data_IF_203653298628
#
_entry.id   IF_203653298628
#
_cell.length_a   1.000
_cell.length_b   1.000
_cell.length_c   1.000
_cell.angle_alpha   90.00
_cell.angle_beta   90.00
_cell.angle_gamma   90.00
#
_symmetry.space_group_name_H-M   'P 1'
#
loop_
_entity.id
_entity.type
_entity.pdbx_description
1 polymer ?
#
# COMPACT_ATOMS: atom_id res chain seq x y z
N UNK A 1 11.41 34.12 -2.88
CA UNK A 1 10.07 33.25 -1.99
C UNK A 1 9.75 32.21 -2.74
N UNK A 2 9.63 30.91 -2.64
CA UNK A 2 8.47 30.13 -2.78
C UNK A 2 9.26 29.22 -4.28
N UNK A 3 10.06 28.16 -3.45
CA UNK A 3 10.06 27.18 -4.93
C UNK A 3 10.30 25.69 -4.15
N UNK A 4 9.81 24.78 -4.92
CA UNK A 4 9.51 23.62 -4.97
C UNK A 4 8.64 22.90 -3.89
N UNK A 5 7.07 22.19 -4.60
CA UNK A 5 6.43 21.10 -4.28
C UNK A 5 5.48 21.04 -5.51
N UNK A 6 5.30 20.68 -6.46
CA UNK A 6 4.67 19.86 -7.56
C UNK A 6 5.79 18.95 -8.30
N UNK A 7 5.21 17.60 -8.71
CA UNK A 7 5.93 16.87 -8.89
C UNK A 7 7.24 16.29 -8.42
N UNK A 8 6.94 15.11 -8.04
CA UNK A 8 6.88 14.15 -8.44
C UNK A 8 5.65 12.99 -8.98
N UNK A 9 4.44 13.01 -8.99
CA UNK A 9 3.27 12.09 -8.86
C UNK A 9 2.97 12.02 -10.53
N UNK A 10 3.74 11.88 -11.82
CA UNK A 10 3.42 11.56 -13.09
C UNK A 10 3.75 10.21 -13.65
N UNK A 11 4.94 9.51 -12.54
CA UNK A 11 5.54 8.15 -13.21
C UNK A 11 4.63 7.04 -12.64
N UNK A 12 3.37 7.18 -12.67
CA UNK A 12 2.55 6.23 -13.16
C UNK A 12 1.99 6.25 -14.97
N UNK A 13 3.14 5.41 -15.11
CA UNK A 13 3.28 4.43 -16.92
C UNK A 13 2.05 3.85 -16.67
N UNK A 14 1.26 3.38 -17.90
CA UNK A 14 0.63 2.93 -18.08
C UNK A 14 1.27 1.59 -19.06
N UNK A 15 2.34 0.69 -17.86
CA UNK A 15 2.49 -0.57 -18.60
C UNK A 15 1.86 -1.43 -18.78
N UNK A 16 1.36 -2.17 -19.72
CA UNK A 16 1.16 -3.50 -20.42
C UNK A 16 1.98 -4.46 -19.84
N UNK A 17 1.80 -4.68 -18.56
CA UNK A 17 2.82 -6.23 -18.18
C UNK A 17 2.06 -7.28 -18.37
N UNK A 18 3.28 -7.53 -19.06
CA UNK A 18 3.02 -9.39 -18.95
C UNK A 18 2.60 -9.99 -17.97
N UNK A 19 2.05 -11.04 -18.07
CA UNK A 19 1.57 -11.79 -16.11
C UNK A 19 2.30 -11.71 -15.72
N UNK A 20 3.98 -12.54 -16.18
CA UNK A 20 4.66 -12.46 -15.20
C UNK A 20 5.49 -11.31 -14.89
N UNK A 21 5.65 -10.63 -15.46
CA UNK A 21 6.25 -8.85 -15.19
C UNK A 21 5.47 -8.25 -14.00
N UNK A 22 4.10 -8.89 -14.29
CA UNK A 22 3.32 -7.96 -13.35
C UNK A 22 3.39 -8.72 -12.00
N UNK A 23 3.38 -9.83 -11.64
CA UNK A 23 3.90 -10.70 -10.28
C UNK A 23 5.07 -10.18 -9.77
N UNK A 24 6.31 -10.10 -10.83
CA UNK A 24 7.33 -9.44 -10.38
C UNK A 24 7.13 -7.93 -9.48
N UNK A 25 6.42 -7.48 -10.54
CA UNK A 25 6.55 -5.85 -9.98
C UNK A 25 5.38 -6.20 -7.96
N UNK A 26 4.67 -6.75 -8.19
CA UNK A 26 4.02 -7.31 -7.46
C UNK A 26 4.22 -7.32 -6.04
N UNK A 27 5.69 -8.41 -6.55
CA UNK A 27 6.32 -8.86 -5.46
C UNK A 27 7.29 -8.22 -4.42
N UNK A 28 7.68 -7.07 -5.77
CA UNK A 28 8.63 -5.47 -5.28
C UNK A 28 7.76 -5.20 -4.19
N UNK A 29 6.31 -4.66 -4.79
CA UNK A 29 5.32 -3.59 -3.78
C UNK A 29 5.05 -4.19 -2.51
N UNK A 30 4.63 -6.02 -2.31
CA UNK A 30 4.91 -6.36 -1.27
C UNK A 30 5.81 -6.36 0.01
N UNK A 31 7.06 -6.68 -1.18
CA UNK A 31 8.50 -6.59 0.14
C UNK A 31 8.68 -4.82 0.46
N UNK A 32 8.34 -3.76 -0.01
CA UNK A 32 8.32 -2.32 0.02
C UNK A 32 7.01 -1.82 0.87
N UNK A 33 6.00 -2.65 0.61
CA UNK A 33 5.19 -2.53 1.62
C UNK A 33 5.31 -3.11 3.11
N UNK A 34 6.31 -4.18 3.07
CA UNK A 34 6.55 -4.99 4.62
C UNK A 34 7.25 -3.99 5.07
N UNK A 35 8.50 -3.01 4.47
CA UNK A 35 9.17 -2.36 5.03
C UNK A 35 8.62 -0.74 5.68
N UNK A 36 7.42 -0.35 5.10
CA UNK A 36 6.43 0.54 5.44
C UNK A 36 5.93 0.29 6.91
N UNK A 37 5.84 -0.94 7.76
CA UNK A 37 5.74 -1.31 8.79
C UNK A 37 6.06 -0.40 9.77
N UNK A 38 7.86 -0.64 9.53
CA UNK A 38 8.82 0.20 10.78
C UNK A 38 8.36 1.50 11.34
N UNK A 39 8.08 2.44 9.38
CA UNK A 39 7.57 3.79 9.20
C UNK A 39 6.64 4.13 10.44
N UNK A 40 5.77 3.37 10.02
CA UNK A 40 4.29 3.81 10.90
C UNK A 40 4.77 3.18 12.50
N UNK A 41 5.26 2.44 12.94
CA UNK A 41 5.66 2.73 14.58
C UNK A 41 6.51 3.62 14.64
N UNK A 42 7.32 3.69 14.04
CA UNK A 42 7.92 5.40 14.45
C UNK A 42 7.69 6.47 14.35
N UNK A 43 6.68 6.39 13.06
CA UNK A 43 5.68 7.27 13.44
C UNK A 43 4.62 7.66 14.63
N UNK A 44 3.82 6.57 14.62
CA UNK A 44 3.23 6.32 15.95
C UNK A 44 4.01 6.43 17.10
N UNK A 45 4.86 6.23 17.24
CA UNK A 45 5.85 6.32 18.88
C UNK A 45 6.47 7.63 19.05
N UNK A 46 6.33 8.68 17.85
CA UNK A 46 7.24 10.76 17.86
C UNK A 46 6.49 10.86 18.00
N UNK A 47 5.09 10.66 17.34
CA UNK A 47 3.52 11.39 18.09
C UNK A 47 3.05 11.95 19.76
N UNK A 48 3.63 13.54 19.86
CA UNK A 48 3.39 14.15 21.06
C UNK A 48 2.11 14.07 21.78
N UNK A 49 2.09 14.52 22.71
CA UNK A 49 0.74 14.44 23.39
C UNK A 49 -0.12 15.34 23.13
N UNK A 50 0.38 16.78 21.95
CA UNK A 50 -0.44 17.66 21.88
C UNK A 50 -0.78 18.55 20.67
N UNK A 51 -1.42 16.76 19.69
CA UNK A 51 -2.02 16.47 18.06
C UNK A 51 -3.32 17.33 18.29
N UNK A 52 -3.68 17.90 17.96
CA UNK A 52 -5.15 18.27 17.85
C UNK A 52 -6.27 17.17 17.04
N UNK A 53 -5.06 16.56 16.33
CA UNK A 53 -6.05 15.83 14.95
C UNK A 53 -5.20 14.86 15.29
N UNK A 54 -5.61 13.44 15.67
CA UNK A 54 -5.06 12.79 15.97
C UNK A 54 -5.10 11.49 14.63
N UNK A 55 -3.77 11.13 13.70
CA UNK A 55 -3.60 10.10 12.93
C UNK A 55 -4.08 9.04 13.69
N UNK A 56 -4.96 8.27 12.41
CA UNK A 56 -5.80 6.91 12.60
C UNK A 56 -4.54 6.31 12.55
N UNK A 57 -3.32 5.52 12.92
CA UNK A 57 -2.40 4.55 12.65
C UNK A 57 -3.20 3.33 12.83
N UNK A 58 -3.57 2.93 13.78
CA UNK A 58 -4.54 1.73 13.26
C UNK A 58 -5.23 1.23 12.33
N UNK A 59 -6.01 2.11 11.77
CA UNK A 59 -6.86 1.64 10.49
C UNK A 59 -6.09 1.79 9.93
N UNK A 60 -4.57 2.85 9.16
CA UNK A 60 -3.95 2.92 8.05
C UNK A 60 -3.22 1.51 8.20
N UNK A 61 -2.76 0.52 9.57
CA UNK A 61 -1.95 -0.93 9.61
C UNK A 61 -3.24 -1.80 9.17
N UNK A 62 -4.46 -1.67 9.58
CA UNK A 62 -5.10 -2.39 9.30
C UNK A 62 -5.37 -2.63 7.70
N UNK A 63 -5.77 -1.14 6.93
CA UNK A 63 -5.67 -1.15 5.67
C UNK A 63 -4.75 -1.45 4.82
N UNK A 64 -3.03 -1.36 5.20
CA UNK A 64 -2.22 -1.98 4.82
C UNK A 64 -1.68 -3.63 4.90
N UNK A 65 -2.81 -3.93 5.95
CA UNK A 65 -2.66 -5.21 5.65
C UNK A 65 -3.86 -6.23 4.74
N UNK A 66 -4.78 -5.31 4.81
CA UNK A 66 -5.85 -5.49 3.50
C UNK A 66 -4.73 -5.94 2.10
N UNK A 67 -3.98 -4.61 1.94
CA UNK A 67 -3.42 -4.68 0.42
C UNK A 67 -2.47 -5.47 0.61
N UNK A 68 -1.61 -5.62 1.90
CA UNK A 68 -0.91 -7.36 1.23
C UNK A 68 -1.11 -8.37 1.16
N UNK A 69 -2.22 -8.43 2.50
CA UNK A 69 -2.95 -9.62 2.03
C UNK A 69 -3.68 -10.60 0.65
N UNK A 70 -4.00 -9.20 -0.13
CA UNK A 70 -4.76 -9.37 -1.86
C UNK A 70 -3.40 -9.62 -2.42
N UNK A 71 -2.57 -8.88 -2.09
CA UNK A 71 -1.65 -8.90 -3.13
C UNK A 71 -0.54 -10.20 -3.09
N UNK A 72 -0.52 -10.68 -1.39
CA UNK A 72 -0.24 -12.19 -1.49
C UNK A 72 -0.96 -13.36 -2.21
N UNK A 73 -2.56 -13.19 -1.44
CA UNK A 73 -3.28 -13.76 -2.21
C UNK A 73 -3.03 -14.21 -4.00
N UNK A 74 -3.30 -13.19 -4.51
CA UNK A 74 -2.44 -13.23 -5.77
C UNK A 74 -1.38 -13.95 -6.39
N UNK A 75 -0.20 -13.40 -5.73
CA UNK A 75 0.54 -14.36 -5.65
C UNK A 75 0.87 -15.84 -5.35
N UNK A 76 0.29 -16.43 -4.40
CA UNK A 76 -0.25 -17.61 -4.43
C UNK A 76 -0.90 -17.90 -5.62
N UNK A 77 -1.74 -17.52 -6.29
CA UNK A 77 -2.89 -18.14 -7.18
C UNK A 77 -1.70 -18.97 -8.50
N UNK A 78 -1.96 -19.77 -9.22
CA UNK A 78 -1.73 -20.62 -10.17
C UNK A 78 -1.26 -19.33 -11.40
N UNK A 79 -0.52 -19.36 -12.21
CA UNK A 79 -0.02 -18.47 -13.13
C UNK A 79 -0.90 -18.63 -13.91
N UNK A 80 -1.67 -17.83 -13.86
CA UNK A 80 -2.86 -17.29 -15.33
C UNK A 80 -4.23 -17.61 -14.47
N UNK A 81 -4.56 -17.28 -13.40
CA UNK A 81 -5.91 -17.16 -12.56
C UNK A 81 -6.24 -15.68 -12.94
N UNK A 82 -7.65 -15.47 -13.47
CA UNK A 82 -7.57 -14.23 -13.21
C UNK A 82 -8.50 -13.76 -12.05
N UNK A 83 -7.68 -12.34 -11.94
CA UNK A 83 -8.15 -11.36 -10.64
C UNK A 83 -9.22 -11.47 -10.11
N UNK A 84 -10.32 -11.79 -10.86
CA UNK A 84 -11.52 -11.75 -10.26
C UNK A 84 -12.03 -13.41 -9.58
N UNK A 85 -10.97 -14.12 -9.41
CA UNK A 85 -11.04 -15.34 -8.44
C UNK A 85 -10.99 -14.78 -7.31
N UNK A 86 -10.04 -13.68 -6.72
CA UNK A 86 -9.88 -13.00 -5.81
C UNK A 86 -11.53 -12.77 -5.18
N UNK A 87 -11.87 -13.14 -4.12
CA UNK A 87 -13.44 -13.35 -3.57
C UNK A 87 -13.76 -11.67 -2.21
N UNK A 88 -12.56 -12.25 -2.16
CA UNK A 88 -12.53 -10.88 -0.51
C UNK A 88 -11.62 -9.72 -0.54
N UNK A 89 -12.09 -9.12 -1.44
CA UNK A 89 -11.24 -7.65 -1.25
C UNK A 89 -12.58 -7.09 -0.70
N UNK A 90 -11.99 -6.70 0.80
CA UNK A 90 -12.06 -6.27 2.06
C UNK A 90 -11.92 -4.27 1.54
N UNK A 91 -12.76 -3.69 1.64
CA UNK A 91 -12.48 -2.65 1.11
C UNK A 91 -11.22 -1.62 2.18
N UNK A 92 -10.44 -0.68 1.46
CA UNK A 92 -9.93 0.14 2.43
C UNK A 92 -10.28 1.22 2.71
N UNK A 93 -10.59 1.35 3.83
CA UNK A 93 -10.83 2.48 5.01
C UNK A 93 -10.70 4.12 4.41
N UNK A 94 -9.44 4.37 3.97
CA UNK A 94 -8.81 5.02 3.25
C UNK A 94 -9.16 6.64 4.23
N UNK A 95 -9.72 6.63 5.57
CA UNK A 95 -9.74 8.08 6.17
C UNK A 95 -9.17 7.75 6.94
N UNK A 96 -7.71 8.76 7.31
CA UNK A 96 -7.11 8.82 8.47
C UNK A 96 -6.66 9.75 9.19
N UNK A 97 -7.79 11.04 9.02
CA UNK A 97 -7.79 12.12 9.64
C UNK A 97 -8.37 12.30 10.75
#
# INVERSE_FOLDING_TARGET
>A
MKLFIVLPLIFFSSFSFSLNEERIELSNYLRELNKIDRIILNAKLSKGTDEKTSFKYSQLSDDLNKIKGGIQEYLDMPNRSPRSLINDISPIDGDYH
#
